data_IF_590143237955
#
_entry.id   IF_590143237955
#
_cell.length_a   1.000
_cell.length_b   1.000
_cell.length_c   1.000
_cell.angle_alpha   90.00
_cell.angle_beta   90.00
_cell.angle_gamma   90.00
#
_symmetry.space_group_name_H-M   'P 1'
#
loop_
_entity.id
_entity.type
_entity.pdbx_description
1 polymer ?
#
# COMPACT_ATOMS: atom_id res chain seq x y z
N UNK A 1 3.97 9.86 13.32
CA UNK A 1 4.86 8.77 13.44
C UNK A 1 5.80 8.56 12.51
N UNK A 2 6.69 8.11 12.89
CA UNK A 2 7.85 6.90 12.01
C UNK A 2 7.36 6.11 10.84
N UNK A 3 7.82 5.78 9.95
CA UNK A 3 7.36 4.87 8.64
C UNK A 3 7.97 3.18 9.40
N UNK A 4 8.71 3.23 10.29
CA UNK A 4 9.10 1.41 11.24
C UNK A 4 7.65 2.05 12.01
N UNK A 5 7.35 2.81 12.61
CA UNK A 5 6.23 2.56 13.39
C UNK A 5 4.90 2.25 12.95
N UNK A 6 4.98 3.22 11.64
CA UNK A 6 3.54 3.05 11.07
C UNK A 6 3.67 1.36 10.52
N UNK A 7 4.46 1.37 9.78
CA UNK A 7 4.53 -0.77 9.39
C UNK A 7 4.01 -1.33 10.65
N UNK A 8 4.71 -1.47 11.62
CA UNK A 8 4.39 -2.15 13.26
C UNK A 8 3.19 -2.02 13.90
N UNK A 9 2.11 -0.66 13.28
CA UNK A 9 0.77 -0.49 13.37
C UNK A 9 -0.22 -1.18 12.34
N UNK A 10 0.85 -1.03 11.40
CA UNK A 10 -0.19 -2.40 10.11
C UNK A 10 -0.42 -3.23 10.52
N UNK A 11 1.08 -3.87 10.68
CA UNK A 11 1.08 -5.09 10.97
C UNK A 11 -0.26 -5.40 12.08
N UNK A 12 -0.19 -5.15 13.29
CA UNK A 12 -1.50 -4.73 13.96
C UNK A 12 -2.68 -5.06 13.48
N UNK A 13 -2.87 -4.64 12.01
CA UNK A 13 -4.30 -4.71 11.96
C UNK A 13 -4.95 -2.91 11.78
N UNK A 14 -4.18 -2.53 12.09
CA UNK A 14 -4.19 -1.06 12.51
C UNK A 14 -5.00 -0.43 11.31
N UNK A 15 -6.55 0.04 10.88
CA UNK A 15 -7.06 0.59 9.98
C UNK A 15 -6.67 1.87 9.86
N UNK A 16 -6.21 2.78 10.73
CA UNK A 16 -5.62 4.09 10.76
C UNK A 16 -4.29 4.72 9.88
N UNK A 17 -3.52 3.18 10.65
CA UNK A 17 -2.04 3.12 10.09
C UNK A 17 -1.94 2.77 8.46
N UNK A 18 -2.85 1.76 8.62
CA UNK A 18 -2.90 1.16 6.84
C UNK A 18 -3.73 2.24 6.02
N UNK A 19 -4.89 3.23 6.84
CA UNK A 19 -4.93 4.32 5.62
C UNK A 19 -3.83 5.51 5.75
N UNK A 20 -3.04 5.75 6.64
CA UNK A 20 -1.44 6.86 6.41
C UNK A 20 -0.92 6.00 5.54
N UNK A 21 -0.46 4.95 5.47
CA UNK A 21 0.04 4.33 4.52
C UNK A 21 -0.07 4.42 3.32
N UNK A 22 -1.49 4.24 2.92
CA UNK A 22 -1.99 4.12 1.38
C UNK A 22 -1.60 6.01 1.08
N UNK A 23 -2.26 6.84 1.92
CA UNK A 23 -1.89 8.14 1.31
C UNK A 23 -0.91 8.40 1.14
N UNK A 24 0.25 8.12 1.76
CA UNK A 24 1.75 8.05 1.91
C UNK A 24 2.05 7.69 0.35
N UNK A 25 1.71 6.77 -0.32
CA UNK A 25 2.64 5.84 -1.11
C UNK A 25 1.38 5.35 -2.38
N UNK A 26 0.29 5.80 -2.45
CA UNK A 26 -1.02 5.66 -3.28
C UNK A 26 -0.61 6.35 -4.85
N UNK A 27 0.13 7.64 -4.42
CA UNK A 27 0.03 8.46 -6.11
C UNK A 27 1.60 7.77 -6.12
N UNK A 28 2.85 7.31 -5.84
CA UNK A 28 3.52 6.64 -6.42
C UNK A 28 3.65 5.72 -6.63
N UNK A 29 2.71 4.73 -6.07
CA UNK A 29 2.65 2.89 -7.08
C UNK A 29 1.30 3.27 -7.80
N UNK A 30 0.17 4.19 -7.72
CA UNK A 30 -0.86 4.62 -8.82
C UNK A 30 0.05 5.04 -10.30
N UNK A 31 1.35 5.38 -10.37
CA UNK A 31 2.32 5.93 -11.24
C UNK A 31 2.55 4.63 -11.75
N UNK A 32 2.84 3.55 -11.06
CA UNK A 32 3.48 2.56 -11.70
C UNK A 32 2.49 1.58 -12.00
N UNK A 33 1.10 1.45 -11.37
CA UNK A 33 -0.09 0.70 -12.19
C UNK A 33 -0.49 1.48 -13.30
N UNK A 34 -0.45 2.92 -13.64
CA UNK A 34 -0.82 3.28 -14.71
C UNK A 34 -0.11 3.30 -15.88
N UNK A 35 1.29 2.13 -15.96
CA UNK A 35 2.37 1.84 -17.22
C UNK A 35 2.13 0.28 -17.48
N UNK A 36 1.57 -0.16 -16.59
CA UNK A 36 1.19 -1.80 -16.44
C UNK A 36 -0.40 -2.09 -17.01
N UNK A 37 -1.17 -0.50 -17.27
CA UNK A 37 -3.00 -0.90 -16.78
C UNK A 37 -3.06 -0.38 -18.17
N UNK A 38 -4.08 -0.97 -19.27
CA UNK A 38 -4.48 -0.39 -20.51
C UNK A 38 -5.24 1.29 -20.38
N UNK A 39 -5.97 1.10 -19.26
CA UNK A 39 -6.27 2.31 -18.68
C UNK A 39 -6.45 2.92 -17.33
N UNK A 40 -7.31 3.74 -17.19
CA UNK A 40 -6.97 4.20 -15.82
C UNK A 40 -8.16 3.52 -14.86
N UNK A 41 -9.71 3.30 -14.97
CA UNK A 41 -9.88 2.32 -14.38
C UNK A 41 -9.60 1.17 -13.67
N UNK A 42 -8.78 0.16 -14.71
CA UNK A 42 -7.78 -1.02 -14.40
C UNK A 42 -6.60 -0.53 -13.63
N UNK A 43 -5.90 0.58 -13.60
CA UNK A 43 -4.91 1.33 -12.59
C UNK A 43 -5.50 1.74 -11.59
N UNK A 44 -7.23 1.89 -10.89
CA UNK A 44 -7.19 2.37 -9.85
C UNK A 44 -7.67 0.76 -9.61
N UNK A 45 -7.92 -0.64 -9.85
CA UNK A 45 -8.39 -1.55 -10.10
C UNK A 45 -7.03 -2.46 -9.18
N UNK A 46 -6.20 -2.25 -9.82
CA UNK A 46 -4.34 -2.83 -9.70
C UNK A 46 -3.71 -2.01 -8.36
N UNK A 47 -4.33 -0.79 -8.46
CA UNK A 47 -4.14 -0.31 -6.81
C UNK A 47 -4.37 -0.89 -5.48
N UNK A 48 -5.56 -0.89 -5.87
CA UNK A 48 -6.68 -1.38 -4.63
C UNK A 48 -5.92 -2.80 -3.79
N UNK A 49 -6.14 -3.82 -5.24
CA UNK A 49 -5.41 -5.38 -5.27
C UNK A 49 -3.96 -5.64 -4.42
N UNK A 50 -3.35 -4.11 -5.50
CA UNK A 50 -1.79 -4.46 -4.72
C UNK A 50 -1.86 -3.89 -3.04
N UNK A 51 -2.63 -2.53 -2.50
CA UNK A 51 -2.74 -2.19 -1.07
C UNK A 51 -2.72 -3.41 -0.44
N UNK A 52 -4.37 -4.03 -0.93
CA UNK A 52 -4.74 -5.58 -0.79
C UNK A 52 -3.92 -6.81 -0.09
N UNK A 53 -3.14 -6.68 -0.92
CA UNK A 53 -1.70 -7.63 -1.05
C UNK A 53 -0.48 -7.70 -0.14
N UNK A 54 -0.47 -5.98 0.28
CA UNK A 54 0.59 -5.54 0.73
C UNK A 54 -0.03 -5.48 2.44
N UNK A 55 -0.96 -5.57 2.20
CA UNK A 55 -1.43 -5.64 4.20
C UNK A 55 -1.84 -6.86 4.10
N UNK A 56 -2.13 -7.61 3.51
CA UNK A 56 -1.88 -9.58 3.55
C UNK A 56 -1.06 -9.98 4.25
N UNK A 57 0.46 -9.44 3.19
CA UNK A 57 1.89 -10.08 3.81
C UNK A 57 2.77 -8.95 4.31
N UNK A 58 2.11 -8.05 4.91
CA UNK A 58 2.74 -6.72 5.73
C UNK A 58 3.98 -7.72 6.95
N UNK A 59 3.34 -8.70 7.34
CA UNK A 59 4.42 -9.40 8.35
C UNK A 59 5.51 -9.77 7.51
N UNK A 60 5.46 -10.23 6.16
CA UNK A 60 6.85 -10.72 6.19
C UNK A 60 8.10 -9.43 5.36
N UNK A 61 7.85 -8.51 6.13
CA UNK A 61 8.46 -6.83 5.92
C UNK A 61 9.22 -7.17 6.84
N UNK A 62 10.78 -7.20 6.51
CA UNK A 62 12.20 -7.28 7.52
C UNK A 62 12.73 -6.37 7.91
N UNK A 63 12.20 -4.88 7.12
CA UNK A 63 12.80 -3.69 7.57
C UNK A 63 14.80 -3.36 7.32
N UNK A 64 14.79 -4.25 5.86
CA UNK A 64 15.84 -3.86 5.26
C UNK A 64 16.56 -2.73 5.06
#
# INVERSE_FOLDING_TARGET
>A
MSLNQLIENCKRNDTKAQGELYKLFASKLFSLCLKYSRNHAEAEDNLQDAFLTIFNKIEQYKGK
#
